data_IF_793114336160
#
_entry.id   IF_793114336160
#
_cell.length_a   1.000
_cell.length_b   1.000
_cell.length_c   1.000
_cell.angle_alpha   90.00
_cell.angle_beta   90.00
_cell.angle_gamma   90.00
#
_symmetry.space_group_name_H-M   'P 1'
#
loop_
_entity.id
_entity.type
_entity.pdbx_description
1 polymer ?
#
# COMPACT_ATOMS: atom_id res chain seq x y z
N UNK A 1 -2.22 -0.52 12.15
CA UNK A 1 -1.54 0.96 11.94
C UNK A 1 -2.23 0.97 10.57
N UNK A 2 -2.84 2.72 10.47
CA UNK A 2 -3.16 3.32 8.61
C UNK A 2 -1.98 4.40 9.06
N UNK A 3 -0.71 4.13 7.87
CA UNK A 3 0.07 5.23 7.66
C UNK A 3 0.21 6.23 6.75
N UNK A 4 -0.22 7.53 6.25
CA UNK A 4 0.60 7.95 5.49
C UNK A 4 1.81 8.24 4.72
N UNK A 5 2.26 7.97 3.86
CA UNK A 5 3.46 7.77 3.45
C UNK A 5 4.15 9.06 3.29
N UNK A 6 3.45 9.68 2.58
CA UNK A 6 3.93 11.30 1.94
C UNK A 6 2.97 12.86 1.63
N UNK A 7 3.45 13.39 1.66
CA UNK A 7 2.83 14.91 1.48
C UNK A 7 2.73 15.28 -0.14
N UNK A 8 3.65 14.69 -1.15
CA UNK A 8 4.08 15.02 -2.05
C UNK A 8 3.19 14.90 -3.26
N UNK A 9 2.22 15.97 -4.17
CA UNK A 9 1.89 15.53 -5.37
C UNK A 9 2.80 14.84 -6.27
N UNK A 10 1.58 14.17 -7.05
CA UNK A 10 2.84 13.12 -8.46
C UNK A 10 3.42 14.41 -9.31
N UNK A 11 4.56 14.28 -9.63
CA UNK A 11 5.55 15.42 -10.48
C UNK A 11 5.87 16.51 -9.53
N UNK A 12 5.63 16.82 -8.57
CA UNK A 12 6.35 17.88 -7.87
C UNK A 12 7.32 17.21 -7.04
N UNK A 13 8.24 18.89 -6.37
CA UNK A 13 9.06 18.40 -5.68
C UNK A 13 8.60 18.09 -4.09
N UNK A 14 9.43 16.90 -3.20
CA UNK A 14 8.96 16.85 -2.21
C UNK A 14 8.67 17.72 -1.22
N UNK A 15 7.71 17.95 -0.54
CA UNK A 15 6.79 18.65 0.62
C UNK A 15 6.48 17.97 1.82
N UNK A 16 6.42 18.31 3.13
CA UNK A 16 5.81 17.87 4.32
C UNK A 16 6.74 16.47 4.37
N UNK A 17 5.85 15.77 4.67
CA UNK A 17 6.05 14.06 4.97
C UNK A 17 6.63 13.59 3.74
N UNK A 18 7.87 12.80 4.26
CA UNK A 18 8.85 12.06 2.77
C UNK A 18 8.16 10.60 3.24
N UNK A 19 8.86 9.59 2.07
CA UNK A 19 8.75 8.17 2.76
C UNK A 19 9.97 7.84 3.06
N UNK A 20 10.81 8.45 3.56
CA UNK A 20 11.83 7.96 4.49
C UNK A 20 11.34 8.05 5.76
N UNK A 21 10.54 9.11 6.15
CA UNK A 21 10.11 9.41 7.68
C UNK A 21 9.36 9.09 7.97
N UNK A 22 8.31 8.48 7.15
CA UNK A 22 7.05 7.46 7.11
C UNK A 22 7.98 5.73 7.65
N UNK A 23 8.89 5.48 6.54
CA UNK A 23 9.81 4.54 7.10
C UNK A 23 10.50 5.30 8.96
N UNK A 24 10.76 5.58 9.10
CA UNK A 24 11.13 6.36 10.29
C UNK A 24 9.95 5.52 11.62
N UNK A 25 8.89 6.16 11.14
CA UNK A 25 7.94 6.21 11.84
C UNK A 25 7.37 4.69 11.90
N UNK A 26 7.20 4.10 10.83
CA UNK A 26 7.41 2.53 10.83
C UNK A 26 7.94 1.53 12.13
N UNK A 27 9.21 1.86 12.02
CA UNK A 27 10.36 1.06 12.45
C UNK A 27 9.95 1.63 14.10
N UNK A 28 9.46 2.57 14.64
CA UNK A 28 8.78 2.71 15.46
C UNK A 28 7.70 2.45 16.33
N UNK A 29 6.60 2.59 15.26
CA UNK A 29 5.48 1.19 15.36
C UNK A 29 5.32 -0.16 15.52
N UNK A 30 6.54 -0.34 14.96
CA UNK A 30 6.97 -2.41 14.76
C UNK A 30 7.75 -2.01 16.22
N UNK A 31 8.24 -1.11 16.47
CA UNK A 31 8.91 -1.59 18.02
C UNK A 31 7.75 -1.48 19.22
N UNK A 32 7.09 -0.36 19.16
CA UNK A 32 6.09 -0.69 19.95
C UNK A 32 4.91 -2.07 19.85
N UNK A 33 5.27 -2.96 18.83
CA UNK A 33 4.21 -3.93 18.72
C UNK A 33 2.84 -3.67 18.04
N UNK A 34 3.10 -3.01 17.04
CA UNK A 34 2.00 -2.72 15.89
C UNK A 34 2.02 -4.11 15.58
N UNK A 35 0.71 -4.91 14.89
CA UNK A 35 0.44 -5.90 13.90
C UNK A 35 0.25 -6.05 12.96
N UNK A 36 -0.42 -5.03 11.83
CA UNK A 36 0.03 -4.28 10.63
C UNK A 36 0.23 -3.21 10.77
N UNK A 37 1.03 -2.97 9.38
CA UNK A 37 1.09 -1.49 8.95
C UNK A 37 0.00 -1.63 7.40
N UNK A 38 -0.79 -0.88 7.35
CA UNK A 38 -1.82 -0.35 6.22
C UNK A 38 -1.52 1.10 5.45
N UNK A 39 -0.83 0.80 4.28
CA UNK A 39 0.02 2.07 3.66
C UNK A 39 -1.17 2.66 2.81
N UNK A 40 -0.45 4.08 2.70
CA UNK A 40 -1.84 5.33 2.19
C UNK A 40 -0.70 6.16 1.21
N UNK A 41 -1.18 7.49 0.31
CA UNK A 41 -0.37 8.38 -0.11
C UNK A 41 -0.92 9.37 1.08
N UNK A 42 -1.73 9.58 2.12
CA UNK A 42 -1.74 10.51 2.60
C UNK A 42 -3.20 11.84 1.82
N UNK A 43 -3.61 12.69 1.86
CA UNK A 43 -3.81 13.69 0.92
C UNK A 43 -3.78 14.01 -0.23
N UNK A 44 -2.46 14.17 -0.37
CA UNK A 44 -1.78 14.39 -1.67
C UNK A 44 -2.09 13.91 -3.27
N UNK A 45 -2.75 13.31 -2.79
CA UNK A 45 -3.73 12.59 -4.33
C UNK A 45 -3.18 10.84 -4.56
N UNK A 46 -3.11 10.04 -5.86
CA UNK A 46 -2.45 9.16 -5.83
C UNK A 46 -2.67 9.25 -7.68
N UNK A 47 -1.37 8.85 -8.27
CA UNK A 47 -1.47 9.20 -9.55
C UNK A 47 -2.77 8.75 -10.42
N UNK A 48 -3.36 9.95 -10.34
CA UNK A 48 -4.94 9.72 -11.16
C UNK A 48 -5.06 9.04 -12.53
N UNK A 49 -3.56 9.04 -13.00
CA UNK A 49 -3.41 8.71 -14.27
C UNK A 49 -2.86 7.14 -14.65
N UNK A 50 -2.31 6.90 -13.30
CA UNK A 50 -1.76 5.21 -13.15
C UNK A 50 -3.03 4.45 -13.25
N UNK A 51 -2.59 3.75 -14.22
CA UNK A 51 -3.52 2.06 -14.91
C UNK A 51 -2.85 1.55 -14.06
N UNK A 52 -1.73 1.05 -14.01
CA UNK A 52 -1.19 -0.06 -13.45
C UNK A 52 -1.73 -0.43 -12.20
N UNK A 53 -2.76 0.08 -11.51
CA UNK A 53 -3.04 -0.42 -10.11
C UNK A 53 -1.96 -0.28 -9.04
N UNK A 54 -2.92 -0.49 -7.73
CA UNK A 54 -1.84 -0.54 -6.95
C UNK A 54 -0.52 0.95 -6.30
N UNK A 55 -1.31 2.11 -6.49
CA UNK A 55 -0.91 3.47 -6.26
C UNK A 55 0.14 4.01 -5.21
N UNK A 56 0.03 3.11 -4.04
CA UNK A 56 1.08 3.09 -2.95
C UNK A 56 2.36 1.82 -2.84
N UNK A 57 2.02 1.12 -4.39
CA UNK A 57 3.19 -0.12 -4.13
C UNK A 57 4.62 0.04 -3.69
N UNK A 58 5.15 1.66 -3.98
CA UNK A 58 6.48 2.27 -4.10
C UNK A 58 6.49 2.25 -2.13
N UNK A 59 5.83 3.05 -2.14
CA UNK A 59 5.82 3.03 -0.43
C UNK A 59 5.40 1.81 -0.20
N UNK A 60 4.81 0.83 -0.26
CA UNK A 60 4.49 0.15 0.67
C UNK A 60 5.64 -0.75 1.18
N UNK A 61 6.40 -0.92 -0.77
CA UNK A 61 7.54 -1.67 -0.17
C UNK A 61 9.03 -1.03 -0.02
N UNK A 62 9.11 0.14 0.38
CA UNK A 62 9.65 1.05 1.21
C UNK A 62 9.40 0.83 2.59
N UNK A 63 8.24 0.85 3.19
CA UNK A 63 7.55 1.04 4.06
C UNK A 63 8.28 -0.86 5.28
N UNK A 64 7.67 -1.52 3.68
CA UNK A 64 8.17 -3.00 4.53
C UNK A 64 9.70 -3.32 4.41
N UNK A 65 10.28 -2.93 3.54
CA UNK A 65 12.01 -2.70 3.45
C UNK A 65 12.42 -2.10 4.73
N UNK A 66 11.78 -0.99 5.36
CA UNK A 66 12.19 -0.18 6.51
C UNK A 66 11.89 -0.95 7.53
N UNK A 67 10.76 -1.62 7.84
CA UNK A 67 11.01 -2.60 9.34
C UNK A 67 11.18 -4.01 9.28
N UNK A 68 12.15 -4.60 7.98
CA UNK A 68 13.02 -6.01 7.38
C UNK A 68 11.88 -6.81 8.24
N UNK A 69 10.21 -6.73 7.59
CA UNK A 69 10.04 -8.26 7.97
C UNK A 69 9.38 -8.01 9.37
N UNK A 70 9.66 -7.15 10.26
CA UNK A 70 8.72 -7.66 11.95
C UNK A 70 7.64 -7.29 11.91
N UNK A 71 6.94 -6.47 10.79
CA UNK A 71 5.51 -6.12 10.68
C UNK A 71 4.99 -6.48 9.57
N UNK A 72 3.31 -6.90 9.14
CA UNK A 72 3.14 -7.25 7.72
C UNK A 72 2.77 -6.02 7.34
N UNK A 73 3.18 -5.69 6.07
CA UNK A 73 2.61 -4.62 5.67
C UNK A 73 1.62 -4.69 4.40
N UNK A 74 0.63 -3.74 4.59
CA UNK A 74 -0.30 -4.14 3.35
C UNK A 74 -0.93 -2.82 2.69
N UNK A 75 0.00 -3.42 1.33
CA UNK A 75 -0.57 -2.22 0.04
C UNK A 75 -1.72 -2.28 -0.47
N UNK A 76 -2.47 -0.61 -0.44
CA UNK A 76 -3.77 -0.59 -0.76
C UNK A 76 -3.79 0.62 -2.20
N UNK A 77 -4.82 0.69 -2.43
CA UNK A 77 -4.80 1.50 -3.62
C UNK A 77 -4.69 0.98 -4.83
N UNK A 78 -6.09 1.47 -6.09
CA UNK A 78 -6.54 1.15 -7.26
C UNK A 78 -5.79 -0.65 -7.68
N UNK A 79 -6.17 -1.28 -6.32
CA UNK A 79 -5.51 -3.05 -6.91
C UNK A 79 -7.23 -3.11 -7.51
N UNK A 80 -7.40 -4.08 -8.74
CA UNK A 80 -8.31 -4.68 -9.20
C UNK A 80 -8.71 -5.51 -9.61
N UNK A 81 -6.98 -6.97 -9.65
CA UNK A 81 -7.05 -7.84 -11.06
C UNK A 81 -6.31 -8.70 -9.90
N UNK A 82 -6.80 -9.92 -9.98
CA UNK A 82 -5.96 -10.94 -8.84
C UNK A 82 -4.23 -11.01 -9.20
N UNK A 83 -4.01 -11.11 -10.67
CA UNK A 83 -2.91 -11.48 -10.96
C UNK A 83 -1.84 -10.19 -10.61
N UNK A 84 -2.23 -8.66 -10.38
CA UNK A 84 -1.15 -7.64 -9.91
C UNK A 84 -1.59 -7.95 -8.55
N UNK A 85 -2.53 -8.50 -7.75
CA UNK A 85 -2.01 -8.59 -6.24
C UNK A 85 -1.43 -9.73 -6.13
N UNK A 86 -1.26 -10.40 -7.11
CA UNK A 86 -0.49 -11.91 -6.83
C UNK A 86 1.03 -11.54 -7.24
N UNK A 87 1.65 -10.64 -8.14
CA UNK A 87 2.42 -10.26 -8.55
C UNK A 87 2.94 -9.25 -7.40
N UNK A 88 2.59 -8.62 -6.47
CA UNK A 88 2.72 -7.46 -6.07
C UNK A 88 3.75 -8.57 -4.38
N UNK A 89 2.73 -9.66 -4.69
CA UNK A 89 2.82 -10.65 -3.09
C UNK A 89 4.15 -11.07 -3.72
N UNK A 90 4.28 -11.79 -4.92
CA UNK A 90 5.46 -12.82 -5.04
C UNK A 90 6.59 -12.00 -5.01
N UNK A 91 6.83 -10.66 -5.91
CA UNK A 91 7.52 -9.71 -5.66
C UNK A 91 8.03 -9.16 -4.94
N UNK A 92 7.71 -9.11 -3.40
CA UNK A 92 7.32 -8.91 -2.04
C UNK A 92 7.72 -7.59 -1.58
N UNK A 93 6.37 -6.96 -2.47
CA UNK A 93 5.93 -5.71 -2.26
C UNK A 93 5.45 -5.52 -0.93
N UNK A 94 4.43 -6.33 -1.10
CA UNK A 94 3.49 -6.21 0.28
C UNK A 94 3.39 -7.91 0.78
N UNK A 95 2.72 -7.73 1.88
CA UNK A 95 2.25 -8.64 2.46
C UNK A 95 0.89 -9.25 2.78
N UNK A 96 0.17 -8.21 2.38
CA UNK A 96 -0.89 -8.35 2.57
C UNK A 96 -1.36 -6.78 0.57
N UNK A 97 -2.88 -7.28 0.54
CA UNK A 97 -3.57 -6.54 -0.48
C UNK A 97 -4.64 -6.18 -0.09
N UNK A 98 -4.76 -4.67 0.17
CA UNK A 98 -6.28 -3.86 0.67
C UNK A 98 -7.19 -3.32 -0.33
N UNK A 99 -8.26 -4.50 -0.27
CA UNK A 99 -9.10 -4.27 -1.31
C UNK A 99 -10.62 -2.89 -0.59
N UNK A 100 -10.50 -1.97 -1.32
CA UNK A 100 -11.93 -0.83 -1.01
C UNK A 100 -12.73 -0.91 -1.82
N UNK A 101 -12.81 -0.01 -2.89
CA UNK A 101 -13.98 0.70 -3.29
C UNK A 101 -14.49 -0.54 -4.49
N UNK A 102 -13.38 -1.68 -5.20
CA UNK A 102 -13.97 -2.81 -5.55
C UNK A 102 -15.06 -3.37 -4.97
N UNK A 103 -14.96 -3.63 -3.40
CA UNK A 103 -15.82 -4.25 -2.50
C UNK A 103 -17.12 -3.77 -2.38
N UNK A 104 -16.90 -2.29 -2.06
CA UNK A 104 -18.40 -0.98 -2.05
C UNK A 104 -19.09 -1.47 -3.12
N UNK A 105 -18.67 -1.44 -4.45
CA UNK A 105 -19.23 -1.17 -5.54
C UNK A 105 -20.03 -2.43 -6.40
N UNK A 106 -19.57 -3.62 -5.48
CA UNK A 106 -19.63 -5.16 -6.09
C UNK A 106 -19.58 -6.28 -4.63
N UNK A 107 -20.13 -6.66 -4.42
CA UNK A 107 -20.31 -7.64 -3.17
C UNK A 107 -19.67 -8.98 -3.75
N UNK A 108 -19.81 -9.13 -4.87
CA UNK A 108 -19.14 -10.65 -5.68
C UNK A 108 -17.46 -10.12 -6.09
N UNK A 109 -17.33 -9.36 -5.71
CA UNK A 109 -15.79 -8.67 -6.33
C UNK A 109 -14.80 -9.92 -5.96
N UNK A 110 -14.50 -10.21 -5.42
CA UNK A 110 -14.02 -11.28 -4.65
C UNK A 110 -14.16 -12.78 -5.28
N UNK A 111 -15.54 -13.04 -5.41
CA UNK A 111 -15.63 -14.51 -6.31
C UNK A 111 -15.32 -14.55 -7.19
N UNK A 112 -15.14 -13.22 -7.97
CA UNK A 112 -14.28 -13.34 -8.85
C UNK A 112 -12.70 -13.60 -9.32
N UNK A 113 -12.02 -13.21 -8.14
CA UNK A 113 -10.99 -13.27 -7.85
C UNK A 113 -10.51 -14.84 -7.85
N UNK A 114 -11.35 -15.32 -6.91
CA UNK A 114 -11.51 -16.59 -6.64
C UNK A 114 -11.73 -17.87 -7.69
N UNK A 115 -12.39 -17.12 -8.29
CA UNK A 115 -12.60 -18.41 -9.74
C UNK A 115 -11.29 -17.76 -10.65
N UNK A 116 -10.49 -17.14 -10.62
CA UNK A 116 -9.19 -17.03 -11.59
C UNK A 116 -8.27 -17.75 -10.35
N UNK A 117 -7.93 -18.22 -9.00
CA UNK A 117 -7.00 -18.71 -8.54
C UNK A 117 -7.11 -20.35 -8.74
#
# INVERSE_FOLDING_TARGET
MRLGAADTMPDEKPRGLTVADAGAVARELAALGADLLSVSGNLCGYGADRTDGAYFSPYAAAIREAVGGKVPVECTGGVRGIGNAERLLADGCCDLIGVGRPLLSDAGFLDKWRADL
#
